data_IF_074507978389
#
_entry.id   IF_074507978389
#
_cell.length_a   1.000
_cell.length_b   1.000
_cell.length_c   1.000
_cell.angle_alpha   90.00
_cell.angle_beta   90.00
_cell.angle_gamma   90.00
#
_symmetry.space_group_name_H-M   'P 1'
#
loop_
_entity.id
_entity.type
_entity.pdbx_description
1 polymer ?
#
# COMPACT_ATOMS: atom_id res chain seq x y z
N UNK A 1 2.10 -7.63 -10.51
CA UNK A 1 1.48 -8.99 -9.75
C UNK A 1 1.26 -9.43 -8.43
N UNK A 2 0.69 -10.01 -7.78
CA UNK A 2 0.40 -10.52 -6.65
C UNK A 2 1.78 -10.71 -5.61
N UNK A 3 2.88 -11.05 -6.06
CA UNK A 3 4.16 -11.01 -5.43
C UNK A 3 4.84 -9.25 -5.03
N UNK A 4 4.61 -8.99 -5.99
CA UNK A 4 4.60 -7.27 -6.18
C UNK A 4 3.83 -6.54 -5.26
N UNK A 5 3.12 -6.57 -5.04
CA UNK A 5 1.64 -5.85 -4.01
C UNK A 5 1.97 -6.99 -2.85
N UNK A 6 2.63 -7.95 -2.43
CA UNK A 6 2.82 -8.59 -1.54
C UNK A 6 4.11 -7.72 -0.76
N UNK A 7 5.11 -7.65 -1.87
CA UNK A 7 6.44 -7.00 -1.12
C UNK A 7 6.49 -5.67 -1.08
N UNK A 8 5.32 -4.73 -1.89
CA UNK A 8 5.56 -3.39 -1.18
C UNK A 8 4.24 -3.46 -0.21
N UNK A 9 4.01 -3.88 0.32
CA UNK A 9 2.81 -3.83 1.54
C UNK A 9 4.06 -4.37 2.75
N UNK A 10 4.92 -5.29 2.75
CA UNK A 10 5.62 -6.23 3.14
C UNK A 10 6.58 -4.47 4.09
N UNK A 11 6.87 -3.82 2.90
CA UNK A 11 8.12 -2.92 2.56
C UNK A 11 6.90 -1.02 3.14
N UNK A 12 6.15 -1.26 3.10
CA UNK A 12 5.34 0.06 3.83
C UNK A 12 4.95 -0.42 5.34
N UNK A 13 4.66 -1.81 6.32
CA UNK A 13 4.37 -2.31 7.24
C UNK A 13 6.09 -1.78 7.87
N UNK A 14 7.07 -2.29 7.47
CA UNK A 14 8.45 -2.26 8.11
C UNK A 14 8.59 -1.01 8.01
N UNK A 15 8.19 -0.46 6.96
CA UNK A 15 8.78 1.01 7.63
C UNK A 15 8.04 2.16 8.38
N UNK A 16 6.72 1.69 8.18
CA UNK A 16 5.47 2.26 9.30
C UNK A 16 5.74 1.91 10.74
N UNK A 17 6.34 0.68 10.76
CA UNK A 17 6.80 0.05 12.65
C UNK A 17 7.91 1.09 12.88
N UNK A 18 9.16 0.95 11.77
CA UNK A 18 10.33 1.65 12.18
C UNK A 18 9.85 3.22 12.35
N UNK A 19 8.79 4.05 11.96
CA UNK A 19 8.96 5.43 11.81
C UNK A 19 8.33 5.36 12.99
N UNK A 20 6.84 5.14 13.15
CA UNK A 20 5.91 4.94 14.96
C UNK A 20 7.35 4.90 16.44
N UNK A 21 8.11 3.65 16.20
CA UNK A 21 8.68 3.52 16.83
C UNK A 21 9.93 4.84 17.19
N UNK A 22 10.84 5.46 16.18
CA UNK A 22 11.12 6.65 15.79
C UNK A 22 10.57 7.68 16.67
N UNK A 23 9.45 7.79 16.17
CA UNK A 23 8.51 8.93 16.91
C UNK A 23 8.20 9.09 18.68
N UNK A 24 8.02 8.10 18.90
CA UNK A 24 8.02 7.41 20.22
C UNK A 24 9.15 7.25 21.25
N UNK A 25 10.35 7.36 20.25
CA UNK A 25 11.60 7.26 21.11
C UNK A 25 12.37 8.90 21.26
N UNK A 26 11.65 9.46 20.17
CA UNK A 26 11.91 10.67 20.01
C UNK A 26 11.87 11.80 21.42
N UNK A 27 13.15 12.52 21.51
CA UNK A 27 13.17 13.47 22.71
C UNK A 27 13.23 15.18 21.66
N UNK A 28 12.25 15.80 22.66
CA UNK A 28 12.92 17.35 21.83
C UNK A 28 14.36 17.95 22.15
N UNK A 29 14.54 18.83 21.12
CA UNK A 29 15.43 19.66 21.57
C UNK A 29 15.31 20.99 22.33
N UNK A 30 16.92 21.02 22.87
CA UNK A 30 16.11 21.89 24.24
C UNK A 30 15.88 23.80 23.21
N UNK A 31 15.40 23.39 22.20
CA UNK A 31 15.68 25.19 21.26
C UNK A 31 14.63 24.96 20.17
N UNK A 32 14.10 26.25 19.54
CA UNK A 32 12.94 26.34 18.71
C UNK A 32 13.12 25.62 17.36
N UNK A 33 14.38 25.79 16.87
CA UNK A 33 15.14 26.25 15.56
C UNK A 33 15.03 24.82 15.40
N UNK A 34 15.91 23.51 16.49
CA UNK A 34 16.17 22.26 16.01
C UNK A 34 15.08 21.66 16.59
N UNK A 35 14.20 22.07 16.95
CA UNK A 35 13.03 21.51 17.66
C UNK A 35 11.99 21.48 15.96
N UNK A 36 11.61 22.68 15.52
CA UNK A 36 11.26 23.49 13.96
C UNK A 36 11.71 22.27 13.18
N UNK A 37 13.58 22.15 12.69
CA UNK A 37 13.81 21.34 11.97
C UNK A 37 13.16 19.82 12.20
N UNK A 38 13.59 19.21 13.40
CA UNK A 38 13.18 17.95 13.10
C UNK A 38 11.73 17.57 13.02
N UNK A 39 10.62 18.47 14.12
CA UNK A 39 9.26 18.64 12.96
C UNK A 39 9.27 18.65 11.46
N UNK A 40 9.59 19.64 11.27
CA UNK A 40 9.83 19.23 9.55
C UNK A 40 9.87 18.23 9.06
N UNK A 41 11.50 17.34 9.39
CA UNK A 41 11.75 16.09 8.75
C UNK A 41 10.68 15.24 9.05
N UNK A 42 10.75 15.14 10.05
CA UNK A 42 9.16 14.12 10.74
C UNK A 42 7.94 13.91 9.99
N UNK A 43 7.51 15.41 9.59
CA UNK A 43 6.62 15.69 8.03
C UNK A 43 6.40 15.21 6.88
N UNK A 44 8.13 15.02 6.72
CA UNK A 44 8.50 14.75 4.93
C UNK A 44 8.64 13.14 5.16
N UNK A 45 9.16 12.94 6.17
CA UNK A 45 9.08 11.52 6.15
C UNK A 45 8.15 10.88 6.31
N UNK A 46 7.06 11.35 6.97
CA UNK A 46 5.57 10.52 7.02
C UNK A 46 4.49 11.00 5.81
N UNK A 47 4.90 11.63 4.65
CA UNK A 47 4.50 12.53 3.54
C UNK A 47 4.73 11.37 2.81
N UNK A 48 5.95 11.01 2.79
CA UNK A 48 6.51 10.17 1.85
C UNK A 48 5.52 8.56 1.93
N UNK A 49 5.83 8.24 3.21
CA UNK A 49 5.16 6.67 3.64
C UNK A 49 3.47 6.81 3.74
N UNK A 50 2.81 7.87 3.46
CA UNK A 50 1.40 8.25 3.19
C UNK A 50 1.36 7.90 1.76
N UNK A 51 1.90 8.21 0.90
CA UNK A 51 2.31 7.96 -0.50
C UNK A 51 2.33 7.13 -0.83
N UNK A 52 3.37 6.25 -0.01
CA UNK A 52 3.68 4.69 0.03
C UNK A 52 2.45 3.69 0.19
N UNK A 53 1.47 3.85 1.26
CA UNK A 53 0.13 3.35 1.54
C UNK A 53 -0.60 3.62 0.32
N UNK A 54 -0.45 4.79 -0.12
CA UNK A 54 -1.92 4.78 -0.87
C UNK A 54 -0.94 4.45 -2.12
N UNK A 55 -0.44 4.12 -2.86
CA UNK A 55 0.30 3.61 -3.86
C UNK A 55 0.15 2.11 -3.76
N UNK A 56 0.34 1.41 -2.33
CA UNK A 56 -0.02 0.16 -2.39
C UNK A 56 -1.18 -0.31 -2.45
N UNK A 57 -1.96 0.86 -1.77
CA UNK A 57 -3.64 0.23 -1.91
C UNK A 57 -4.13 0.57 -3.55
N UNK A 58 -3.98 1.55 -4.36
CA UNK A 58 -3.88 1.34 -6.05
C UNK A 58 -3.57 0.38 -6.19
N UNK A 59 -2.43 -0.39 -5.89
CA UNK A 59 -2.13 -1.90 -6.66
C UNK A 59 -2.95 -2.76 -6.32
N UNK A 60 -3.20 -2.54 -5.38
CA UNK A 60 -3.92 -3.77 -4.90
C UNK A 60 -5.58 -3.77 -5.42
N UNK A 61 -6.13 -2.24 -5.34
CA UNK A 61 -7.35 -2.05 -5.90
C UNK A 61 -6.97 -3.04 -7.87
N UNK A 62 -5.99 -2.21 -7.85
CA UNK A 62 -6.08 -2.63 -9.72
C UNK A 62 -6.02 -3.97 -9.88
N UNK A 63 -5.26 -5.19 -8.70
CA UNK A 63 -5.01 -6.43 -8.35
C UNK A 63 -6.33 -7.12 -8.68
N UNK A 64 -6.87 -6.55 -8.09
CA UNK A 64 -8.88 -7.18 -7.71
C UNK A 64 -9.47 -7.13 -8.55
N UNK A 65 -9.66 -6.34 -9.38
CA UNK A 65 -10.19 -5.64 -10.47
C UNK A 65 -9.94 -6.66 -11.55
N UNK A 66 -8.55 -6.93 -11.85
CA UNK A 66 -7.76 -7.85 -12.71
C UNK A 66 -8.72 -9.27 -12.05
N UNK A 67 -8.89 -9.67 -11.18
CA UNK A 67 -9.06 -11.13 -10.64
C UNK A 67 -10.48 -11.07 -10.82
N UNK A 68 -11.40 -10.20 -10.69
CA UNK A 68 -12.52 -10.49 -10.97
C UNK A 68 -12.74 -9.97 -12.20
N UNK A 69 -11.89 -9.87 -13.38
CA UNK A 69 -11.93 -9.84 -14.49
C UNK A 69 -12.08 -11.17 -14.95
N UNK A 70 -10.52 -11.94 -14.68
CA UNK A 70 -10.74 -13.79 -14.76
C UNK A 70 -11.71 -13.73 -14.29
N UNK A 71 -12.27 -13.77 -13.08
CA UNK A 71 -13.62 -14.84 -12.46
C UNK A 71 -14.53 -15.02 -13.47
N UNK A 72 -15.44 -13.58 -14.22
CA UNK A 72 -16.59 -13.27 -14.60
C UNK A 72 -16.78 -13.36 -15.77
N UNK A 73 -14.99 -13.58 -16.64
CA UNK A 73 -15.26 -14.58 -18.03
C UNK A 73 -15.12 -15.97 -17.67
N UNK A 74 -14.55 -16.55 -16.93
CA UNK A 74 -14.26 -17.98 -16.49
C UNK A 74 -15.99 -18.57 -16.68
N UNK A 75 -16.98 -17.89 -15.99
CA UNK A 75 -18.36 -18.78 -15.79
C UNK A 75 -19.19 -18.62 -17.34
N UNK A 76 -18.53 -16.85 -18.41
CA UNK A 76 -19.05 -16.76 -19.44
C UNK A 76 -18.69 -18.03 -20.48
N UNK A 77 -17.85 -18.58 -20.20
CA UNK A 77 -17.06 -19.25 -21.66
C UNK A 77 -17.88 -20.58 -20.90
N UNK A 78 -17.91 -21.21 -19.75
CA UNK A 78 -18.57 -22.60 -19.27
C UNK A 78 -19.56 -22.96 -19.74
N UNK A 79 -21.02 -21.58 -19.50
CA UNK A 79 -22.29 -21.57 -20.13
C UNK A 79 -22.47 -21.51 -21.24
N UNK A 80 -21.44 -20.94 -22.84
CA UNK A 80 -21.22 -20.89 -23.54
C UNK A 80 -21.39 -22.24 -24.60
N UNK A 81 -20.34 -23.58 -23.76
CA UNK A 81 -20.63 -24.34 -24.91
C UNK A 81 -21.84 -25.36 -24.50
N UNK A 82 -22.66 -25.43 -22.86
CA UNK A 82 -23.59 -26.31 -22.49
C UNK A 82 -25.04 -25.86 -23.77
N UNK A 83 -25.07 -24.50 -24.26
CA UNK A 83 -26.48 -24.67 -24.91
C UNK A 83 -26.22 -24.70 -25.95
N UNK A 84 -25.13 -25.62 -27.04
CA UNK A 84 -24.89 -25.89 -28.26
C UNK A 84 -24.79 -27.68 -28.92
N UNK A 85 -25.43 -27.85 -27.46
CA UNK A 85 -26.00 -29.38 -28.12
C UNK A 85 -27.39 -29.86 -27.68
N UNK A 86 -28.40 -29.58 -28.28
CA UNK A 86 -29.84 -30.25 -28.67
C UNK A 86 -29.98 -29.55 -30.16
#
# INVERSE_FOLDING_TARGET
SLEKFSSMTQDVSVALDSFTRRLAEVEFPNNTVATTRLLSQQQAEYNELKEEILSAARHGEALLDSVRQLTGKGTADRLGNVAAVE
#
